data_IF_751701112091
#
_entry.id   IF_751701112091
#
_cell.length_a   1.000
_cell.length_b   1.000
_cell.length_c   1.000
_cell.angle_alpha   90.00
_cell.angle_beta   90.00
_cell.angle_gamma   90.00
#
_symmetry.space_group_name_H-M   'P 1'
#
loop_
_entity.id
_entity.type
_entity.pdbx_description
1 polymer ?
#
# COMPACT_ATOMS: atom_id res chain seq x y z
N UNK A 1 -7.54 -6.58 24.34
CA UNK A 1 -7.37 -7.00 23.31
C UNK A 1 -8.57 -7.57 22.94
N UNK A 2 -9.30 -7.47 21.87
CA UNK A 2 -10.82 -8.45 21.91
C UNK A 2 -10.72 -9.72 20.99
N UNK A 3 -11.23 -10.54 21.36
CA UNK A 3 -11.48 -12.32 20.63
C UNK A 3 -12.50 -11.54 19.44
N UNK A 4 -11.79 -11.96 18.19
CA UNK A 4 -12.22 -12.18 16.81
C UNK A 4 -14.06 -13.14 16.87
N UNK A 5 -14.39 -13.58 17.94
CA UNK A 5 -15.70 -15.01 17.57
C UNK A 5 -16.33 -13.74 17.58
N UNK A 6 -17.16 -12.91 17.85
CA UNK A 6 -17.38 -12.21 16.94
C UNK A 6 -17.49 -10.89 16.28
N UNK A 7 -17.20 -10.70 15.00
CA UNK A 7 -16.58 -10.03 14.07
C UNK A 7 -17.51 -8.86 14.13
N UNK A 8 -18.64 -9.11 13.90
CA UNK A 8 -19.64 -7.53 14.02
C UNK A 8 -19.22 -6.75 15.28
N UNK A 9 -19.14 -7.51 16.43
CA UNK A 9 -18.93 -6.32 17.45
C UNK A 9 -17.90 -5.43 17.27
N UNK A 10 -16.31 -5.99 16.80
CA UNK A 10 -15.38 -5.81 17.17
C UNK A 10 -15.13 -4.80 15.71
N UNK A 11 -15.80 -4.84 14.40
CA UNK A 11 -16.44 -3.99 13.43
C UNK A 11 -17.25 -2.89 13.87
N UNK A 12 -17.93 -2.88 15.14
CA UNK A 12 -18.94 -1.49 15.03
C UNK A 12 -18.42 -1.10 16.21
N UNK A 13 -17.04 -1.55 16.88
CA UNK A 13 -16.72 -0.85 18.04
C UNK A 13 -15.70 0.18 17.60
N UNK A 14 -14.87 -0.45 16.62
CA UNK A 14 -13.65 0.04 15.54
C UNK A 14 -14.35 1.51 14.73
N UNK A 15 -15.56 1.20 14.52
CA UNK A 15 -16.42 2.57 13.28
C UNK A 15 -15.07 2.56 12.59
N UNK A 16 -15.05 3.78 12.04
CA UNK A 16 -14.34 3.77 10.89
C UNK A 16 -13.00 3.56 10.92
N UNK A 17 -12.38 2.69 12.00
CA UNK A 17 -10.92 2.66 12.10
C UNK A 17 -10.42 1.77 11.48
N UNK A 18 -9.12 1.44 10.76
CA UNK A 18 -8.99 0.11 10.57
C UNK A 18 -8.84 -1.01 12.08
N UNK A 19 -9.00 -1.93 11.51
CA UNK A 19 -8.71 -3.09 12.60
C UNK A 19 -7.37 -4.14 12.46
N UNK A 20 -6.57 -4.41 13.09
CA UNK A 20 -5.26 -5.20 12.88
C UNK A 20 -6.18 -6.70 13.62
N UNK A 21 -6.04 -7.85 13.00
CA UNK A 21 -5.93 -9.39 12.97
C UNK A 21 -4.74 -9.70 13.88
N UNK A 22 -4.58 -10.31 15.12
CA UNK A 22 -3.68 -10.35 15.99
C UNK A 22 -3.25 -12.40 16.13
N UNK A 23 -2.64 -13.33 15.31
CA UNK A 23 -2.32 -14.37 15.75
C UNK A 23 -0.87 -14.71 16.78
N UNK A 24 -1.33 -15.12 18.02
CA UNK A 24 -0.36 -15.17 19.15
C UNK A 24 0.44 -13.95 18.95
N UNK A 25 0.08 -12.49 19.46
CA UNK A 25 0.29 -11.35 18.96
C UNK A 25 1.08 -10.65 18.18
N UNK A 26 1.09 -11.82 16.36
CA UNK A 26 1.96 -11.73 15.56
C UNK A 26 0.36 -11.03 14.72
N UNK A 27 0.80 -9.70 14.01
CA UNK A 27 -0.11 -9.13 12.90
C UNK A 27 0.17 -10.40 11.64
N UNK A 28 -1.51 -10.81 11.61
CA UNK A 28 -1.75 -11.98 10.39
C UNK A 28 -2.41 -10.94 9.48
N UNK A 29 -2.96 -9.33 9.26
CA UNK A 29 -3.83 -8.67 8.55
C UNK A 29 -4.26 -7.92 9.60
N UNK A 30 -5.16 -6.74 8.29
CA UNK A 30 -6.12 -5.84 8.57
C UNK A 30 -7.21 -6.14 7.72
N UNK A 31 -8.44 -5.06 8.57
CA UNK A 31 -9.40 -5.25 8.41
C UNK A 31 -9.70 -3.29 8.06
N UNK A 32 -9.63 -2.88 6.91
CA UNK A 32 -9.90 -1.62 6.52
C UNK A 32 -11.23 -1.14 5.83
N UNK A 33 -11.83 -0.08 6.48
CA UNK A 33 -13.14 0.03 5.98
C UNK A 33 -13.17 1.15 4.72
N UNK A 34 -13.67 0.54 3.91
CA UNK A 34 -13.93 1.24 2.38
C UNK A 34 -14.04 2.63 2.21
N UNK A 35 -14.45 3.15 3.15
CA UNK A 35 -14.51 4.56 2.79
C UNK A 35 -12.99 5.00 3.73
N UNK A 36 -12.14 4.67 4.21
CA UNK A 36 -10.72 4.72 4.33
C UNK A 36 -9.58 4.26 3.24
N UNK A 37 -10.52 3.81 2.11
CA UNK A 37 -9.43 3.49 1.01
C UNK A 37 -9.48 4.83 0.02
N UNK A 38 -8.51 4.97 -0.49
CA UNK A 38 -8.87 6.20 -1.42
C UNK A 38 -8.91 5.01 -2.99
N UNK A 39 -9.85 5.58 -3.40
CA UNK A 39 -10.16 4.95 -4.74
C UNK A 39 -9.56 5.48 -6.13
N UNK A 40 -7.97 5.25 -6.06
CA UNK A 40 -7.13 5.69 -7.19
C UNK A 40 -7.29 4.76 -8.58
N UNK A 41 -7.88 5.18 -9.81
CA UNK A 41 -7.79 4.70 -10.65
C UNK A 41 -6.52 4.96 -11.50
N UNK A 42 -5.86 3.59 -11.76
CA UNK A 42 -4.60 3.78 -12.72
C UNK A 42 -5.24 3.74 -14.24
N UNK A 43 -4.72 4.51 -15.20
CA UNK A 43 -4.40 4.06 -16.12
C UNK A 43 -3.00 3.97 -16.95
N UNK A 44 -3.18 2.96 -17.56
CA UNK A 44 -1.52 2.49 -18.15
C UNK A 44 -1.10 3.92 -19.38
N UNK A 45 0.59 4.20 -18.52
CA UNK A 45 0.80 4.91 -19.41
C UNK A 45 1.31 4.74 -21.19
N UNK A 46 1.94 5.93 -21.66
CA UNK A 46 1.64 5.36 -22.96
C UNK A 46 3.97 5.41 -23.16
N UNK A 47 4.06 4.84 -24.24
CA UNK A 47 5.67 4.57 -24.51
C UNK A 47 6.15 6.02 -24.10
N UNK A 48 5.57 7.46 -24.90
CA UNK A 48 6.27 8.57 -25.13
C UNK A 48 5.65 9.23 -23.66
N UNK A 49 5.09 8.78 -22.67
CA UNK A 49 5.09 9.54 -21.29
C UNK A 49 5.98 8.62 -20.37
N UNK A 50 6.21 7.47 -20.94
CA UNK A 50 7.45 6.53 -19.90
C UNK A 50 8.70 7.05 -20.65
N UNK A 51 8.79 7.69 -21.64
CA UNK A 51 10.66 8.47 -22.48
C UNK A 51 10.63 9.55 -21.62
N UNK A 52 9.11 10.34 -21.80
CA UNK A 52 9.77 12.29 -21.00
C UNK A 52 9.67 11.50 -19.59
N UNK A 53 9.22 10.84 -19.00
CA UNK A 53 9.44 10.60 -17.45
C UNK A 53 10.83 9.95 -17.40
N UNK A 54 11.38 9.12 -17.62
CA UNK A 54 12.92 8.73 -17.86
C UNK A 54 13.85 9.44 -18.38
N UNK A 55 13.53 10.63 -19.38
CA UNK A 55 14.33 11.38 -19.49
C UNK A 55 14.46 12.44 -18.38
N UNK A 56 13.18 12.46 -17.72
CA UNK A 56 13.41 13.80 -16.03
C UNK A 56 14.11 13.23 -15.52
N UNK A 57 14.18 12.34 -15.13
CA UNK A 57 15.55 11.28 -14.04
C UNK A 57 16.51 12.26 -14.28
N UNK A 58 16.83 13.21 -12.85
CA UNK A 58 18.56 13.10 -12.72
C UNK A 58 19.46 12.04 -12.20
N UNK A 59 20.27 13.17 -11.98
CA UNK A 59 21.52 12.46 -12.54
C UNK A 59 21.57 10.94 -11.36
N UNK A 60 21.25 11.44 -10.09
CA UNK A 60 21.41 10.90 -8.67
C UNK A 60 20.39 9.55 -9.10
N UNK A 61 19.20 9.44 -9.87
CA UNK A 61 18.55 7.99 -9.98
C UNK A 61 19.12 7.42 -11.15
N UNK A 62 19.98 8.05 -12.19
CA UNK A 62 20.68 7.44 -12.85
C UNK A 62 22.00 6.82 -12.17
N UNK A 63 22.60 7.45 -11.34
CA UNK A 63 23.63 6.89 -10.56
C UNK A 63 23.29 5.90 -9.40
N UNK A 64 22.01 5.67 -9.43
CA UNK A 64 21.51 4.50 -9.01
C UNK A 64 21.24 3.09 -9.45
N UNK A 65 21.21 3.27 -11.10
CA UNK A 65 20.35 2.56 -11.47
C UNK A 65 21.62 1.86 -12.14
N UNK A 66 22.83 2.56 -12.01
CA UNK A 66 23.94 1.93 -12.84
C UNK A 66 24.22 1.11 -11.77
N UNK A 67 24.50 1.30 -10.36
CA UNK A 67 24.92 0.62 -9.27
C UNK A 67 24.04 -0.70 -8.84
N UNK A 68 22.58 -0.95 -9.22
CA UNK A 68 21.94 -1.81 -9.55
C UNK A 68 21.87 -2.48 -10.47
N UNK A 69 22.36 -2.14 -11.68
CA UNK A 69 22.41 -3.21 -12.96
C UNK A 69 23.90 -4.14 -12.63
N UNK A 70 25.23 -3.18 -11.78
CA UNK A 70 26.03 -4.30 -11.69
C UNK A 70 26.36 -5.11 -10.40
N UNK A 71 24.51 -5.30 -9.53
CA UNK A 71 24.94 -6.51 -8.57
C UNK A 71 23.74 -7.12 -9.50
#
# INVERSE_FOLDING_TARGET
MTELREPKKVLENAGSQPVAVLNRSNVVGYFVPVSAIEKLDFTAATTEEVEAALASLGEASLAVNDYLKDK
#
